data_IF_345755391182
#
_entry.id   IF_345755391182
#
_cell.length_a   1.000
_cell.length_b   1.000
_cell.length_c   1.000
_cell.angle_alpha   90.00
_cell.angle_beta   90.00
_cell.angle_gamma   90.00
#
_symmetry.space_group_name_H-M   'P 1'
#
loop_
_entity.id
_entity.type
_entity.pdbx_description
1 polymer ?
#
# COMPACT_ATOMS: atom_id res chain seq x y z
N UNK A 1 -3.28 13.06 -22.60
CA UNK A 1 -1.65 13.04 -21.79
C UNK A 1 -2.28 13.25 -20.41
N UNK A 2 -2.31 12.47 -19.70
CA UNK A 2 -2.73 13.37 -18.00
C UNK A 2 -1.05 13.72 -17.40
N UNK A 3 -0.99 14.51 -16.55
CA UNK A 3 0.40 14.91 -16.35
C UNK A 3 0.27 13.78 -14.55
N UNK A 4 1.56 13.15 -14.92
CA UNK A 4 1.79 11.99 -14.11
C UNK A 4 2.32 12.59 -12.86
N UNK A 5 1.83 12.65 -11.62
CA UNK A 5 2.38 13.50 -9.88
C UNK A 5 3.21 12.07 -9.08
N UNK A 6 4.69 12.77 -9.41
CA UNK A 6 5.62 12.39 -8.52
C UNK A 6 5.71 12.07 -7.12
N UNK A 7 4.29 11.38 -6.69
CA UNK A 7 4.05 11.80 -5.18
C UNK A 7 5.34 10.70 -4.02
N UNK A 8 6.47 9.91 -4.70
CA UNK A 8 7.31 9.38 -4.19
C UNK A 8 8.56 10.93 -3.21
N UNK A 9 8.73 11.10 -4.94
CA UNK A 9 9.78 12.64 -4.56
C UNK A 9 9.05 13.36 -3.43
N UNK A 10 7.73 13.73 -3.26
CA UNK A 10 7.08 14.80 -2.48
C UNK A 10 7.42 14.03 -1.07
N UNK A 11 7.07 12.77 -0.85
CA UNK A 11 7.94 11.88 0.53
C UNK A 11 8.76 12.19 0.99
N UNK A 12 10.01 11.84 -0.51
CA UNK A 12 11.29 12.04 -0.04
C UNK A 12 11.66 13.21 0.29
N UNK A 13 11.14 14.49 0.07
CA UNK A 13 11.44 15.65 0.42
C UNK A 13 10.68 16.01 1.50
N UNK A 14 9.41 15.73 1.92
CA UNK A 14 8.80 15.37 3.31
C UNK A 14 10.32 15.03 4.40
N UNK A 15 10.73 14.47 4.16
CA UNK A 15 11.55 13.62 5.30
C UNK A 15 12.95 14.29 5.12
N UNK A 16 13.39 14.70 4.11
CA UNK A 16 14.80 15.74 4.32
C UNK A 16 14.21 16.50 4.70
N UNK A 17 12.84 17.72 4.85
CA UNK A 17 13.09 18.87 4.65
C UNK A 17 11.81 19.10 6.07
N UNK A 18 11.88 18.64 6.60
CA UNK A 18 10.28 18.67 7.48
C UNK A 18 9.18 19.09 6.97
N UNK A 19 8.84 20.06 6.09
CA UNK A 19 7.70 20.46 5.37
C UNK A 19 7.96 21.75 4.24
N UNK A 20 7.01 21.37 3.67
CA UNK A 20 6.67 22.16 2.57
C UNK A 20 5.33 23.05 2.56
N UNK A 21 5.47 23.92 1.41
CA UNK A 21 4.15 24.73 1.39
C UNK A 21 3.91 25.02 -0.26
N UNK A 22 2.83 25.40 -0.70
CA UNK A 22 2.72 25.61 -2.15
C UNK A 22 0.70 26.27 -1.85
N UNK A 23 1.30 27.46 -3.48
CA UNK A 23 0.12 27.90 -3.68
C UNK A 23 -0.66 27.07 -4.35
N UNK A 24 -1.93 26.95 -3.59
CA UNK A 24 -3.57 25.84 -4.22
C UNK A 24 -3.40 26.00 -5.74
N UNK A 25 -3.09 26.95 -6.15
CA UNK A 25 -3.47 27.04 -7.81
C UNK A 25 -2.44 26.91 -8.27
N UNK A 26 -0.97 26.28 -8.02
CA UNK A 26 0.61 25.56 -8.61
C UNK A 26 0.63 24.29 -8.07
N UNK A 27 -0.77 23.67 -7.61
CA UNK A 27 -0.58 22.34 -7.77
C UNK A 27 -1.10 21.88 -9.01
N UNK A 28 -0.62 20.61 -9.60
CA UNK A 28 -0.93 19.86 -11.06
C UNK A 28 -2.62 19.54 -11.02
N UNK A 29 -2.84 19.12 -10.08
CA UNK A 29 -4.38 18.19 -9.75
C UNK A 29 -5.26 19.46 -7.96
N UNK A 30 -6.33 19.32 -7.96
CA UNK A 30 -7.11 19.52 -7.24
C UNK A 30 -6.64 19.05 -5.68
N UNK A 31 -6.78 20.34 -4.63
CA UNK A 31 -5.80 20.28 -3.83
C UNK A 31 -6.52 18.69 -2.69
N UNK A 32 -7.75 18.41 -3.16
CA UNK A 32 -7.95 17.19 -2.18
C UNK A 32 -8.04 16.04 -2.64
N UNK A 33 -7.65 15.95 -3.54
CA UNK A 33 -7.18 14.79 -4.59
C UNK A 33 -5.37 14.67 -4.13
N UNK A 34 -4.38 15.88 -4.42
CA UNK A 34 -3.23 15.65 -4.00
C UNK A 34 -3.34 15.53 -2.49
N UNK A 35 -3.70 15.92 -1.74
CA UNK A 35 -3.53 15.82 0.02
C UNK A 35 -4.17 14.45 0.47
N UNK A 36 -5.24 13.43 -0.56
CA UNK A 36 -5.37 12.07 -0.75
C UNK A 36 -4.43 10.99 -1.54
N UNK A 37 -3.97 11.31 -1.99
CA UNK A 37 -2.99 10.78 -3.03
C UNK A 37 -1.40 10.88 -2.23
N UNK A 38 -0.99 11.84 -1.72
CA UNK A 38 -0.12 12.22 -0.91
C UNK A 38 0.26 11.54 -0.02
N UNK A 39 -1.15 11.30 1.01
CA UNK A 39 -0.99 10.55 2.68
C UNK A 39 -1.27 9.03 1.79
N UNK A 40 -1.63 8.84 1.20
CA UNK A 40 -1.86 7.39 0.96
C UNK A 40 -0.07 7.05 0.00
N UNK A 41 0.71 7.74 -0.27
CA UNK A 41 2.01 7.40 -0.32
C UNK A 41 2.78 7.08 1.13
N UNK A 42 2.97 8.41 1.32
CA UNK A 42 3.15 8.98 2.79
C UNK A 42 2.97 7.38 4.02
N UNK A 43 1.20 7.14 3.86
CA UNK A 43 1.68 6.11 4.22
C UNK A 43 2.14 4.37 4.16
N UNK A 44 1.87 4.83 2.83
CA UNK A 44 3.24 3.89 1.85
C UNK A 44 4.34 3.21 2.37
N UNK A 45 4.69 4.70 2.90
CA UNK A 45 6.23 5.31 3.21
C UNK A 45 6.64 5.21 4.94
N UNK A 46 5.17 4.49 5.69
CA UNK A 46 5.49 4.40 6.79
C UNK A 46 5.83 5.49 7.84
N UNK A 47 5.21 7.28 7.17
CA UNK A 47 4.93 8.12 7.73
C UNK A 47 3.71 9.15 7.50
N UNK A 48 3.42 9.74 8.98
CA UNK A 48 2.70 10.55 9.03
C UNK A 48 2.39 11.76 8.56
N UNK A 49 1.15 13.04 7.84
CA UNK A 49 1.37 13.60 7.09
C UNK A 49 0.33 14.86 7.55
N UNK A 50 0.73 15.97 8.29
CA UNK A 50 -0.24 17.14 8.76
C UNK A 50 -0.42 18.13 7.75
N UNK A 51 -1.71 18.67 7.47
CA UNK A 51 -2.20 19.66 6.45
C UNK A 51 -2.52 20.49 6.92
N UNK A 52 -2.69 21.89 6.79
CA UNK A 52 -3.24 23.05 7.32
C UNK A 52 -3.42 23.92 5.95
N UNK A 53 -4.40 24.60 5.82
CA UNK A 53 -5.10 25.70 5.19
C UNK A 53 -5.35 27.16 5.76
N UNK A 54 -4.21 27.30 6.37
CA UNK A 54 -4.36 28.77 7.21
C UNK A 54 -3.49 29.67 5.92
N UNK A 55 -3.78 30.91 4.98
CA UNK A 55 -3.58 31.31 4.13
C UNK A 55 -2.87 30.01 3.15
N UNK A 56 -1.68 29.36 3.56
CA UNK A 56 -1.53 28.51 2.23
C UNK A 56 -1.51 26.87 2.33
N UNK A 57 -1.65 26.40 1.57
CA UNK A 57 -1.70 24.43 1.98
C UNK A 57 -0.26 24.62 2.51
N UNK A 58 -0.44 23.79 3.71
CA UNK A 58 0.95 23.58 4.46
C UNK A 58 0.98 21.80 4.84
N UNK A 59 2.09 21.49 4.18
CA UNK A 59 2.47 19.94 4.54
C UNK A 59 3.42 19.53 5.19
N UNK A 60 3.47 18.64 6.35
CA UNK A 60 4.25 18.76 8.00
C UNK A 60 4.78 17.24 8.23
N UNK A 61 5.62 16.58 8.12
CA UNK A 61 5.83 15.27 8.23
C UNK A 61 6.30 15.19 9.80
N UNK A 62 5.35 14.57 10.03
CA UNK A 62 5.59 14.09 12.04
C UNK A 62 6.63 12.91 11.87
N UNK A 63 7.98 13.01 12.69
CA UNK A 63 9.11 12.53 12.93
C UNK A 63 8.62 11.51 13.73
N UNK A 64 7.60 11.59 15.06
CA UNK A 64 7.77 10.89 16.45
C UNK A 64 6.79 9.91 16.16
N UNK A 65 6.40 10.29 15.14
CA UNK A 65 5.33 9.20 14.26
C UNK A 65 5.50 7.54 14.53
N UNK A 66 5.07 6.90 15.31
CA UNK A 66 5.40 5.56 15.90
C UNK A 66 4.12 4.84 15.56
N UNK A 67 4.07 3.33 14.46
CA UNK A 67 2.83 3.02 14.52
C UNK A 67 3.03 2.22 15.64
N UNK A 68 1.89 1.91 16.47
CA UNK A 68 0.93 1.00 17.43
C UNK A 68 1.17 -0.20 17.13
N UNK A 69 1.87 -1.90 18.43
CA UNK A 69 1.60 -2.84 17.79
C UNK A 69 0.78 -2.83 17.47
N UNK A 70 -0.55 -2.68 18.08
CA UNK A 70 -2.12 -3.39 17.98
C UNK A 70 -2.56 -2.68 16.65
N UNK A 71 -2.20 -1.89 16.21
CA UNK A 71 -2.43 -1.22 14.54
C UNK A 71 -2.05 -2.25 13.42
N UNK A 72 -0.39 -2.40 14.37
CA UNK A 72 -0.31 -2.99 12.95
C UNK A 72 -0.33 -4.61 12.69
N UNK A 73 -0.33 -5.72 14.28
CA UNK A 73 -1.56 -6.41 14.75
C UNK A 73 -3.03 -6.35 13.54
N UNK A 74 -3.98 -5.63 13.80
CA UNK A 74 -4.74 -5.22 13.34
C UNK A 74 -4.89 -5.25 11.91
N UNK A 75 -3.75 -4.47 10.94
CA UNK A 75 -3.88 -4.78 9.72
C UNK A 75 -2.91 -5.58 9.10
N UNK A 76 -2.36 -6.41 9.75
CA UNK A 76 -1.99 -8.15 9.63
C UNK A 76 -2.97 -9.04 9.56
N UNK A 77 -3.65 -9.09 10.59
CA UNK A 77 -5.37 -9.75 10.75
C UNK A 77 -6.21 -9.13 9.95
N UNK A 78 -5.90 -8.05 9.65
CA UNK A 78 -7.00 -8.05 8.07
C UNK A 78 -6.99 -7.97 6.91
N UNK A 79 -5.46 -8.33 6.46
CA UNK A 79 -4.69 -8.77 5.37
C UNK A 79 -4.70 -10.22 5.49
N UNK A 80 -4.66 -11.07 6.55
CA UNK A 80 -4.65 -12.42 6.79
C UNK A 80 -6.82 -12.73 6.26
N UNK A 81 -7.20 -11.83 6.73
CA UNK A 81 -9.40 -12.48 7.04
C UNK A 81 -9.12 -12.12 5.31
N UNK A 82 -8.58 -10.92 4.80
CA UNK A 82 -8.71 -10.78 2.86
C UNK A 82 -7.78 -11.62 2.37
N UNK A 83 -6.82 -11.99 2.20
CA UNK A 83 -6.14 -12.95 1.83
C UNK A 83 -7.52 -14.05 0.91
N UNK A 84 -6.81 -14.40 -0.26
CA UNK A 84 -7.26 -15.26 -1.01
C UNK A 84 -6.58 -16.69 -0.47
N UNK A 85 -7.40 -18.07 -0.44
CA UNK A 85 -6.66 -18.83 -0.11
C UNK A 85 -5.61 -19.09 -1.22
N UNK A 86 -4.40 -19.11 -0.55
CA UNK A 86 -2.98 -19.25 -1.48
C UNK A 86 -3.02 -20.47 -1.71
N UNK A 87 -2.61 -20.40 -3.43
CA UNK A 87 -2.80 -22.14 -3.79
C UNK A 87 -1.80 -22.54 -3.12
N UNK A 88 -2.32 -24.65 -3.02
CA UNK A 88 -1.49 -25.69 -2.68
C UNK A 88 -0.21 -25.27 -3.16
N UNK A 89 0.91 -25.99 -2.74
CA UNK A 89 2.27 -26.18 -3.22
C UNK A 89 2.02 -27.76 -3.36
N UNK A 90 2.24 -28.30 -4.59
CA UNK A 90 2.18 -29.61 -5.00
C UNK A 90 2.99 -30.16 -4.09
N UNK A 91 2.54 -31.76 -3.23
CA UNK A 91 3.29 -32.31 -2.34
C UNK A 91 4.11 -33.42 -3.44
N UNK A 92 4.16 -33.61 -4.05
CA UNK A 92 5.24 -34.57 -5.18
C UNK A 92 6.34 -33.87 -5.43
N UNK A 93 6.15 -32.68 -6.40
CA UNK A 93 7.68 -31.85 -6.88
C UNK A 93 7.80 -30.52 -5.81
N UNK A 94 6.99 -29.82 -5.71
CA UNK A 94 7.42 -28.74 -4.47
C UNK A 94 7.04 -27.52 -5.89
N UNK A 95 6.28 -27.78 -7.04
CA UNK A 95 6.01 -26.81 -7.79
C UNK A 95 4.62 -26.34 -7.95
N UNK A 96 4.75 -24.94 -8.18
CA UNK A 96 3.36 -23.92 -7.93
C UNK A 96 2.52 -24.52 -8.70
N UNK A 97 0.60 -24.11 -8.39
CA UNK A 97 -0.31 -24.85 -8.71
C UNK A 97 -0.67 -23.34 -8.90
N UNK A 98 -1.99 -24.05 -10.17
CA UNK A 98 -3.07 -23.07 -10.54
C UNK A 98 -4.40 -23.70 -10.77
N UNK A 99 -5.11 -22.77 -10.50
CA UNK A 99 -6.56 -23.30 -10.55
C UNK A 99 -7.62 -23.71 -11.74
N UNK A 100 -7.82 -25.18 -11.27
CA UNK A 100 -8.69 -25.99 -12.14
C UNK A 100 -9.98 -25.86 -11.90
N UNK A 101 -10.94 -25.83 -11.63
CA UNK A 101 -12.38 -25.77 -11.27
C UNK A 101 -12.67 -25.84 -9.71
N UNK A 102 -12.54 -26.77 -9.18
CA UNK A 102 -12.54 -27.10 -7.24
C UNK A 102 -11.51 -27.44 -7.26
N UNK A 103 -10.56 -27.79 -7.89
CA UNK A 103 -9.33 -28.47 -7.51
C UNK A 103 -8.02 -27.50 -8.22
N UNK A 104 -6.94 -27.70 -8.00
CA UNK A 104 -4.99 -27.45 -8.03
C UNK A 104 -4.70 -27.90 -9.14
N UNK A 105 -4.07 -27.57 -10.18
CA UNK A 105 -3.08 -28.36 -11.17
C UNK A 105 -1.93 -28.02 -10.90
N UNK A 106 -0.66 -28.80 -10.72
CA UNK A 106 0.88 -28.60 -10.73
C UNK A 106 1.41 -28.41 -12.21
N UNK A 107 1.93 -27.55 -13.07
CA UNK A 107 2.13 -26.99 -14.08
C UNK A 107 3.56 -28.38 -14.53
N UNK A 108 3.70 -28.67 -12.86
CA UNK A 108 5.71 -29.13 -13.40
C UNK A 108 5.51 -30.78 -13.51
N UNK A 109 4.27 -31.38 -12.70
CA UNK A 109 4.31 -32.89 -12.99
C UNK A 109 2.81 -32.94 -12.94
N UNK A 110 2.02 -32.62 -13.53
CA UNK A 110 0.64 -32.36 -13.71
C UNK A 110 -0.49 -33.03 -12.79
N UNK A 111 0.19 -33.41 -11.25
CA UNK A 111 -0.33 -33.66 -9.83
C UNK A 111 -1.53 -32.68 -9.98
N UNK A 112 -3.20 -33.16 -9.58
CA UNK A 112 -3.94 -32.36 -8.92
C UNK A 112 -4.13 -32.53 -7.64
N UNK A 113 -4.09 -31.42 -6.44
CA UNK A 113 -4.07 -31.27 -5.42
C UNK A 113 -5.17 -30.56 -5.19
N UNK A 114 -6.00 -31.14 -4.63
CA UNK A 114 -7.19 -30.19 -3.21
C UNK A 114 -7.07 -29.01 -2.65
N UNK A 115 -7.64 -28.09 -2.76
CA UNK A 115 -7.74 -27.33 -1.85
C UNK A 115 -7.80 -27.64 -0.31
N UNK A 116 -7.26 -27.33 0.51
CA UNK A 116 -7.08 -27.81 2.09
C UNK A 116 -8.84 -27.26 2.72
N UNK A 117 -8.84 -28.56 2.73
CA UNK A 117 -10.62 -27.97 3.41
C UNK A 117 -10.44 -27.43 4.94
N UNK A 118 -11.29 -26.21 5.06
CA UNK A 118 -11.10 -25.48 6.70
C UNK A 118 -12.27 -26.36 7.37
#
# INVERSE_FOLDING_TARGET
>A
MGLEINYAWYVANLQLTGSFHFPARELPTDLAEFRRDLRRAAKAAGIRVHTSDRGHTFFAWDPDYEVSPEQLRAVVEAAALGAPDLPPWCPSCGGPTMPQGKSWRCEKCDVMVLAPQR
#
